data_IF_971587743697
#
_entry.id   IF_971587743697
#
_cell.length_a   1.000
_cell.length_b   1.000
_cell.length_c   1.000
_cell.angle_alpha   90.00
_cell.angle_beta   90.00
_cell.angle_gamma   90.00
#
_symmetry.space_group_name_H-M   'P 1'
#
loop_
_entity.id
_entity.type
_entity.pdbx_description
1 polymer ?
#
# COMPACT_ATOMS: atom_id res chain seq x y z
N UNK A 1 -7.00 3.19 -15.81
CA UNK A 1 -7.58 4.92 -15.65
C UNK A 1 -7.59 5.82 -14.71
N UNK A 2 -8.46 5.44 -13.50
CA UNK A 2 -8.50 6.47 -12.60
C UNK A 2 -7.24 6.67 -11.78
N UNK A 3 -6.28 5.53 -11.49
CA UNK A 3 -5.00 5.96 -10.68
C UNK A 3 -4.42 6.96 -11.35
N UNK A 4 -4.17 7.53 -12.47
CA UNK A 4 -3.73 8.08 -13.47
C UNK A 4 -4.67 9.97 -13.62
N UNK A 5 -5.85 9.56 -13.36
CA UNK A 5 -6.72 10.39 -13.24
C UNK A 5 -6.10 11.45 -12.20
N UNK A 6 -6.39 10.62 -10.46
CA UNK A 6 -6.20 11.01 -9.49
C UNK A 6 -5.23 11.66 -9.62
N UNK A 7 -3.81 11.37 -9.88
CA UNK A 7 -2.40 11.96 -9.75
C UNK A 7 -2.55 13.05 -10.63
N UNK A 8 -3.25 13.19 -11.54
CA UNK A 8 -3.80 14.61 -12.29
C UNK A 8 -4.52 15.99 -11.40
N UNK A 9 -5.44 15.21 -10.99
CA UNK A 9 -6.55 16.20 -10.60
C UNK A 9 -5.96 16.91 -9.10
N UNK A 10 -5.15 15.96 -8.21
CA UNK A 10 -4.74 15.94 -6.76
C UNK A 10 -2.95 16.32 -7.32
N UNK A 11 -2.75 16.36 -8.22
CA UNK A 11 -0.83 16.67 -8.13
C UNK A 11 -0.13 15.70 -7.09
N UNK A 12 0.65 16.08 -6.35
CA UNK A 12 1.98 15.54 -5.58
C UNK A 12 0.97 15.71 -3.79
N UNK A 13 -0.46 14.72 -4.41
CA UNK A 13 -1.23 14.48 -2.87
C UNK A 13 -1.40 13.24 -2.85
N UNK A 14 -1.31 12.61 -4.25
CA UNK A 14 -1.11 11.24 -4.57
C UNK A 14 0.30 10.45 -4.75
N UNK A 15 0.51 9.47 -3.74
CA UNK A 15 1.11 8.55 -3.72
C UNK A 15 1.63 7.16 -5.26
N UNK A 16 2.61 7.24 -5.45
CA UNK A 16 2.79 6.52 -6.33
C UNK A 16 2.88 5.09 -5.89
N UNK A 17 3.16 4.81 -4.70
CA UNK A 17 3.03 3.35 -4.45
C UNK A 17 1.31 3.03 -4.36
N UNK A 18 1.01 2.12 -5.51
CA UNK A 18 -0.37 1.58 -5.45
C UNK A 18 -0.44 0.48 -4.59
N UNK A 19 -1.78 0.01 -3.46
CA UNK A 19 -1.99 -0.97 -3.17
C UNK A 19 -2.93 -1.59 -3.40
N UNK A 20 -3.05 -2.80 -4.65
CA UNK A 20 -4.12 -3.66 -4.41
C UNK A 20 -4.81 -4.26 -3.47
N UNK A 21 -6.35 -4.45 -3.78
CA UNK A 21 -6.65 -5.29 -2.69
C UNK A 21 -6.57 -7.23 -2.72
N UNK A 22 -6.03 -7.75 -2.00
CA UNK A 22 -5.72 -8.76 -1.71
C UNK A 22 -6.47 -9.95 -1.15
N UNK A 23 -6.71 -11.15 -0.65
CA UNK A 23 -7.16 -12.07 0.19
C UNK A 23 -6.24 -12.16 1.69
N UNK A 24 -5.30 -12.00 1.16
CA UNK A 24 -4.23 -11.73 2.31
C UNK A 24 -4.30 -10.63 3.49
N UNK A 25 -5.04 -9.66 2.70
CA UNK A 25 -5.56 -8.92 3.88
C UNK A 25 -6.50 -8.76 5.08
N UNK A 26 -7.64 -9.85 3.84
CA UNK A 26 -8.29 -10.24 4.74
C UNK A 26 -8.03 -11.35 6.10
N UNK A 27 -6.89 -11.96 5.46
CA UNK A 27 -6.38 -13.12 6.46
C UNK A 27 -5.72 -12.68 7.77
N UNK A 28 -4.84 -11.53 7.17
CA UNK A 28 -4.19 -10.93 8.24
C UNK A 28 -4.96 -10.14 9.41
N UNK A 29 -6.21 -9.13 8.96
CA UNK A 29 -7.09 -8.74 9.70
C UNK A 29 -8.02 -9.78 10.41
N UNK A 30 -7.86 -11.03 10.13
CA UNK A 30 -8.46 -12.25 10.88
C UNK A 30 -7.80 -12.73 11.75
N UNK A 31 -6.48 -13.02 11.42
CA UNK A 31 -5.06 -13.29 12.74
C UNK A 31 -5.27 -12.40 13.65
N UNK A 32 -5.70 -10.97 13.27
CA UNK A 32 -5.39 -9.91 14.09
C UNK A 32 -4.00 -9.58 14.15
N UNK A 33 -2.97 -9.30 13.04
CA UNK A 33 -1.84 -9.37 12.98
C UNK A 33 -1.70 -8.17 11.71
N UNK A 34 -0.87 -7.35 11.93
CA UNK A 34 -0.82 -6.60 10.67
C UNK A 34 0.07 -7.83 9.59
N UNK A 35 -0.40 -7.04 7.99
CA UNK A 35 0.38 -7.78 7.16
C UNK A 35 1.94 -8.13 7.17
N UNK A 36 2.37 -6.86 7.52
CA UNK A 36 4.16 -7.16 7.61
C UNK A 36 4.18 -8.14 8.63
N UNK A 37 3.76 -8.51 9.15
CA UNK A 37 3.70 -9.88 10.24
C UNK A 37 3.35 -11.16 9.95
N UNK A 38 2.19 -11.00 9.39
CA UNK A 38 1.41 -12.15 8.96
C UNK A 38 1.89 -12.29 7.74
N UNK A 39 2.54 -11.45 6.98
CA UNK A 39 2.74 -12.08 5.24
C UNK A 39 3.95 -11.25 5.11
N UNK A 40 5.39 -11.58 5.85
CA UNK A 40 6.05 -10.20 5.55
C UNK A 40 6.60 -10.47 3.79
N UNK A 41 6.54 -11.64 3.39
CA UNK A 41 7.12 -12.05 2.39
C UNK A 41 6.29 -11.70 0.48
N UNK A 42 5.26 -11.47 1.42
CA UNK A 42 4.04 -10.71 0.22
C UNK A 42 4.01 -9.51 0.02
N UNK A 43 3.49 -9.41 -1.71
CA UNK A 43 3.43 -8.12 -1.94
C UNK A 43 3.09 -6.91 -1.24
N UNK A 44 1.81 -7.28 -1.44
CA UNK A 44 1.51 -6.75 0.28
C UNK A 44 2.32 -6.14 0.93
N UNK A 45 3.16 -6.81 1.94
CA UNK A 45 3.58 -6.44 2.41
C UNK A 45 4.58 -5.34 1.81
N UNK A 46 5.18 -5.85 0.95
CA UNK A 46 6.65 -4.94 -0.02
C UNK A 46 5.73 -3.67 -0.11
N UNK A 47 4.44 -3.57 -0.55
CA UNK A 47 4.21 -2.13 -1.52
C UNK A 47 4.16 -1.83 0.33
N UNK A 48 3.66 -1.99 1.47
CA UNK A 48 3.30 -1.46 2.70
C UNK A 48 4.67 -0.85 3.30
N UNK A 49 5.74 -1.17 2.85
CA UNK A 49 6.75 -0.35 2.66
C UNK A 49 7.77 0.44 2.05
N UNK A 50 7.30 0.06 0.35
CA UNK A 50 7.60 1.02 -0.17
C UNK A 50 6.39 2.20 0.04
N UNK A 51 5.41 1.98 0.32
CA UNK A 51 4.86 3.42 0.72
C UNK A 51 4.88 4.49 2.14
N UNK A 52 5.54 3.09 3.27
CA UNK A 52 6.07 3.80 4.25
C UNK A 52 7.53 4.96 3.74
N UNK A 53 7.97 4.11 2.66
CA UNK A 53 9.45 4.93 1.88
C UNK A 53 8.95 6.09 1.96
N UNK A 54 8.26 6.35 0.87
CA UNK A 54 7.47 7.33 0.02
C UNK A 54 6.83 8.47 1.20
N UNK A 55 6.22 8.09 2.29
CA UNK A 55 5.45 8.95 3.28
C UNK A 55 6.73 9.20 4.38
N UNK A 56 7.90 8.74 4.50
CA UNK A 56 9.17 9.14 5.31
C UNK A 56 9.54 10.36 4.47
N UNK A 57 10.02 10.22 3.22
CA UNK A 57 10.67 10.95 2.18
C UNK A 57 9.87 11.86 1.35
N UNK A 58 8.22 12.18 2.33
CA UNK A 58 7.69 13.80 1.99
C UNK A 58 6.88 13.47 1.07
N UNK A 59 6.36 12.35 0.12
CA UNK A 59 5.45 12.18 -1.30
C UNK A 59 4.84 13.75 -1.24
#
# INVERSE_FOLDING_TARGET
EAVGELANVFGGRVYDTVIPRTIKFADSTLAGEPITAYAPNSEAAKLYHQLAEEVKNGG
#
